data_IF_345838617629
#
_entry.id   IF_345838617629
#
_cell.length_a   1.000
_cell.length_b   1.000
_cell.length_c   1.000
_cell.angle_alpha   90.00
_cell.angle_beta   90.00
_cell.angle_gamma   90.00
#
_symmetry.space_group_name_H-M   'P 1'
#
loop_
_entity.id
_entity.type
_entity.pdbx_description
1 polymer ?
#
# COMPACT_ATOMS: atom_id res chain seq x y z
N UNK A 1 17.27 -12.32 -0.57
CA UNK A 1 16.23 -11.89 -0.15
C UNK A 1 16.04 -10.18 0.11
N UNK A 2 15.02 -9.67 -0.21
CA UNK A 2 15.61 -8.19 0.29
C UNK A 2 14.37 -7.98 1.31
N UNK A 3 14.56 -7.88 2.48
CA UNK A 3 13.86 -7.65 3.41
C UNK A 3 13.26 -5.82 3.62
N UNK A 4 13.95 -5.27 3.10
CA UNK A 4 14.08 -4.27 3.54
C UNK A 4 13.76 -2.92 2.11
N UNK A 5 12.73 -2.48 2.25
CA UNK A 5 12.42 -1.11 0.81
C UNK A 5 11.61 0.10 1.50
N UNK A 6 12.13 1.00 0.86
CA UNK A 6 11.87 2.40 1.34
C UNK A 6 11.08 3.15 0.10
N UNK A 7 9.71 3.69 1.48
CA UNK A 7 8.79 3.82 0.34
C UNK A 7 8.78 5.35 -0.08
N UNK A 8 8.63 5.38 -1.44
CA UNK A 8 8.86 6.70 -1.96
C UNK A 8 7.52 7.78 -2.13
N UNK A 9 5.94 7.04 -2.00
CA UNK A 9 5.38 7.70 -3.08
C UNK A 9 3.81 6.68 -2.50
N UNK A 10 2.65 7.29 -2.23
CA UNK A 10 1.24 6.27 -2.10
C UNK A 10 0.22 7.01 -2.65
N UNK A 11 -0.62 6.03 -2.73
CA UNK A 11 -2.09 6.60 -3.10
C UNK A 11 -3.15 7.16 -2.55
N UNK A 12 -3.64 8.58 -2.92
CA UNK A 12 -3.98 9.61 -2.00
C UNK A 12 -5.22 8.71 -1.09
N UNK A 13 -6.41 7.53 -2.04
CA UNK A 13 -7.70 7.32 -1.70
C UNK A 13 -7.12 5.71 -0.84
N UNK A 14 -6.18 5.05 -0.85
CA UNK A 14 -5.53 3.96 -0.68
C UNK A 14 -4.32 4.13 -0.33
N UNK A 15 -3.81 4.40 0.93
CA UNK A 15 -2.49 4.92 1.56
C UNK A 15 -1.87 3.17 1.79
N UNK A 16 -2.18 1.97 1.65
CA UNK A 16 -1.73 1.05 1.79
C UNK A 16 -1.39 0.67 0.52
N UNK A 17 -1.30 1.21 -0.56
CA UNK A 17 -0.76 1.24 -2.27
C UNK A 17 0.45 1.70 -1.97
N UNK A 18 1.63 1.16 -2.14
CA UNK A 18 3.07 2.44 -2.25
C UNK A 18 3.98 1.84 -3.89
N UNK A 19 4.42 2.53 -3.80
CA UNK A 19 5.64 2.84 -4.62
C UNK A 19 6.69 2.84 -3.72
N UNK A 20 7.43 1.65 -4.19
CA UNK A 20 9.07 1.16 -3.14
C UNK A 20 10.25 1.62 -3.91
N UNK A 21 11.34 1.35 -3.10
CA UNK A 21 12.83 1.37 -3.53
C UNK A 21 13.49 0.10 -2.71
N UNK A 22 14.24 -0.62 -3.27
CA UNK A 22 15.16 -1.51 -3.39
C UNK A 22 16.12 -0.78 -2.41
N UNK A 23 17.24 -1.53 -1.73
CA UNK A 23 19.15 -1.02 -1.83
C UNK A 23 19.71 -0.92 -2.52
N UNK A 24 19.02 -1.55 -3.96
CA UNK A 24 20.21 -1.52 -5.13
C UNK A 24 19.36 -0.76 -6.23
N UNK A 25 18.46 0.01 -5.93
CA UNK A 25 17.92 1.22 -6.66
C UNK A 25 16.42 0.38 -8.24
N UNK A 26 16.05 -0.83 -7.28
CA UNK A 26 15.08 -1.15 -8.19
C UNK A 26 13.98 -0.90 -7.34
N UNK A 27 12.64 -0.75 -8.31
CA UNK A 27 11.30 -0.21 -8.04
C UNK A 27 10.41 -1.46 -7.72
N UNK A 28 9.10 -1.05 -6.42
CA UNK A 28 8.68 -2.36 -6.64
C UNK A 28 7.17 -1.85 -6.47
N UNK A 29 6.19 -2.12 -6.69
CA UNK A 29 4.64 -1.77 -6.33
C UNK A 29 4.17 -2.69 -5.02
N UNK A 30 3.83 -2.30 -4.10
CA UNK A 30 2.86 -2.77 -3.39
C UNK A 30 1.37 -2.26 -3.32
N UNK A 31 0.17 -3.59 -3.33
CA UNK A 31 -0.84 -3.31 -3.49
C UNK A 31 -1.84 -3.28 -2.14
N UNK A 32 -1.43 -3.71 -1.56
CA UNK A 32 -2.26 -3.57 -0.03
C UNK A 32 -3.30 -5.19 0.38
N UNK A 33 -2.54 -5.68 -0.61
CA UNK A 33 -3.96 -7.06 -0.70
C UNK A 33 -3.94 -7.77 0.36
N UNK A 34 -2.60 -8.33 1.01
CA UNK A 34 -2.03 -9.55 1.27
C UNK A 34 -0.70 -9.74 1.55
N UNK A 35 -0.52 -9.81 2.93
CA UNK A 35 0.88 -10.23 3.25
C UNK A 35 1.93 -11.31 2.71
N UNK A 36 0.97 -12.30 2.08
CA UNK A 36 1.72 -13.20 1.15
C UNK A 36 1.34 -12.82 -0.24
N UNK A 37 1.33 -11.90 -0.45
CA UNK A 37 1.76 -11.29 -1.69
C UNK A 37 2.62 -10.27 -2.29
N UNK A 38 4.03 -10.41 -2.64
CA UNK A 38 5.05 -9.93 -2.29
C UNK A 38 4.72 -8.89 -2.80
N UNK A 39 5.90 -7.89 -2.93
CA UNK A 39 5.73 -6.69 -3.87
C UNK A 39 6.37 -6.68 -4.98
N UNK A 40 5.65 -6.49 -6.13
CA UNK A 40 5.38 -6.48 -7.60
C UNK A 40 6.82 -5.67 -8.34
N UNK A 41 7.62 -6.25 -9.24
CA UNK A 41 9.09 -5.72 -8.89
C UNK A 41 8.70 -4.77 -10.78
N UNK A 42 8.48 -3.37 -10.40
CA UNK A 42 8.37 -2.53 -12.13
C UNK A 42 9.26 -2.43 -12.34
N UNK A 43 9.48 -1.43 -13.56
CA UNK A 43 10.16 -0.92 -14.77
C UNK A 43 10.27 0.41 -13.74
N UNK A 44 12.00 1.37 -14.27
CA UNK A 44 12.01 2.43 -13.57
C UNK A 44 11.03 3.64 -14.70
N UNK A 45 10.91 2.92 -15.87
CA UNK A 45 9.59 3.82 -16.32
C UNK A 45 8.36 3.97 -16.05
N UNK A 46 7.93 3.01 -15.77
CA UNK A 46 6.59 2.88 -14.81
C UNK A 46 6.51 3.86 -13.83
N UNK A 47 7.57 3.53 -12.76
CA UNK A 47 7.79 4.05 -11.83
C UNK A 47 7.82 5.95 -11.54
N UNK A 48 8.59 6.66 -12.77
CA UNK A 48 8.22 7.58 -12.85
C UNK A 48 6.90 8.53 -13.64
N UNK A 49 6.61 7.28 -14.32
CA UNK A 49 4.86 7.71 -14.77
C UNK A 49 3.79 7.81 -13.64
N UNK A 50 4.16 6.57 -12.49
CA UNK A 50 3.40 6.75 -10.98
C UNK A 50 3.64 7.76 -10.29
N UNK A 51 4.33 8.46 -10.63
CA UNK A 51 4.84 9.54 -9.58
C UNK A 51 4.15 10.83 -9.96
N UNK A 52 3.91 10.64 -11.07
CA UNK A 52 3.43 11.78 -12.16
C UNK A 52 1.72 11.92 -11.88
N UNK A 53 0.83 10.59 -11.07
CA UNK A 53 -0.40 10.72 -11.16
C UNK A 53 -1.04 11.48 -10.19
N UNK A 54 -2.22 12.61 -10.91
CA UNK A 54 -2.99 13.37 -9.51
C UNK A 54 -3.06 12.82 -7.95
N UNK A 55 -2.98 10.83 -8.39
CA UNK A 55 -3.89 10.63 -7.53
C UNK A 55 -2.79 9.97 -6.33
N UNK A 56 -1.54 9.99 -6.70
CA UNK A 56 -0.32 10.02 -5.87
C UNK A 56 0.38 10.86 -5.25
N UNK A 57 1.20 10.49 -4.22
CA UNK A 57 1.23 11.50 -3.54
C UNK A 57 2.94 11.05 -3.06
N UNK A 58 4.07 11.98 -3.57
CA UNK A 58 5.37 11.46 -3.10
C UNK A 58 5.22 12.23 -1.49
N UNK A 59 6.30 11.00 -0.76
CA UNK A 59 6.90 11.14 0.15
C UNK A 59 7.85 12.21 0.96
N UNK A 60 7.81 13.05 1.74
CA UNK A 60 9.14 13.93 1.99
C UNK A 60 9.94 13.69 3.12
N UNK A 61 11.54 13.79 2.58
CA UNK A 61 12.48 13.14 3.52
C UNK A 61 12.34 13.09 4.52
N UNK A 62 13.08 12.87 5.93
CA UNK A 62 13.37 11.73 5.74
C UNK A 62 12.69 10.27 5.69
N UNK A 63 12.83 9.78 4.69
CA UNK A 63 12.45 8.48 4.04
C UNK A 63 12.68 7.11 4.99
N UNK A 64 11.90 6.32 5.72
CA UNK A 64 12.49 5.70 6.33
C UNK A 64 12.36 3.93 5.76
N UNK A 65 13.08 2.75 6.14
CA UNK A 65 13.12 1.54 5.24
C UNK A 65 12.54 0.73 5.79
N UNK A 66 11.34 0.07 5.14
CA UNK A 66 10.31 -0.36 6.20
C UNK A 66 10.62 -2.24 5.78
N UNK A 67 10.53 -2.85 6.51
CA UNK A 67 10.76 -4.41 6.14
C UNK A 67 9.45 -4.88 5.58
N UNK A 68 10.01 -6.11 4.85
CA UNK A 68 8.74 -6.21 3.68
C UNK A 68 7.35 -6.85 4.35
N UNK A 69 7.45 -7.62 5.53
CA UNK A 69 6.61 -7.69 6.05
C UNK A 69 5.63 -7.52 7.21
N UNK A 70 6.59 -5.59 7.43
CA UNK A 70 5.77 -4.74 7.86
C UNK A 70 4.85 -4.28 7.32
N UNK A 71 4.84 -4.08 5.69
CA UNK A 71 4.31 -3.72 4.36
C UNK A 71 2.47 -2.88 5.48
N UNK A 72 1.69 -2.37 5.20
CA UNK A 72 0.77 -1.69 5.54
C UNK A 72 -0.55 -2.40 4.53
N UNK A 73 -1.48 -3.30 4.99
CA UNK A 73 -2.60 -3.61 4.71
C UNK A 73 -3.35 -2.40 4.89
N UNK A 74 -4.86 -3.05 3.42
CA UNK A 74 -5.79 -2.37 3.68
C UNK A 74 -6.83 -3.07 4.80
N UNK A 75 -7.23 -1.59 5.46
CA UNK A 75 -8.24 -1.87 6.55
C UNK A 75 -9.40 -2.94 6.14
N UNK A 76 -9.61 -3.88 7.10
CA UNK A 76 -10.85 -4.56 6.64
C UNK A 76 -12.09 -3.29 6.57
N UNK A 77 -12.59 -3.34 5.90
CA UNK A 77 -13.70 -2.68 5.59
C UNK A 77 -14.86 -3.07 6.56
N UNK A 78 -15.11 -2.20 7.37
CA UNK A 78 -15.88 -2.50 8.42
C UNK A 78 -17.46 -2.54 7.97
N UNK A 79 -18.20 -3.58 7.35
CA UNK A 79 -19.17 -3.40 6.73
C UNK A 79 -20.61 -2.91 8.01
N UNK A 80 -21.28 -2.01 8.11
CA UNK A 80 -22.20 -1.63 9.28
C UNK A 80 -23.06 -2.95 9.24
N UNK A 81 -23.03 -4.01 9.90
CA UNK A 81 -23.83 -5.00 10.19
C UNK A 81 -24.95 -4.57 10.03
N UNK A 82 -26.29 -4.63 9.56
CA UNK A 82 -27.77 -4.34 9.71
C UNK A 82 -28.20 -5.05 11.18
N UNK A 83 -28.13 -3.92 11.84
CA UNK A 83 -28.73 -4.91 13.66
C UNK A 83 -30.29 -5.07 12.77
N UNK A 84 -30.77 -6.54 12.52
CA UNK A 84 -31.91 -6.60 12.35
C UNK A 84 -32.70 -7.06 13.59
N UNK A 85 -32.98 -5.59 13.94
CA UNK A 85 -34.16 -5.73 15.32
C UNK A 85 -34.78 -6.53 15.43
N UNK A 86 -34.97 -7.59 15.84
CA UNK A 86 -36.12 -8.93 16.21
C UNK A 86 -37.36 -7.70 17.01
N UNK A 87 -37.90 -7.12 16.39
CA UNK A 87 -38.87 -6.13 17.35
C UNK A 87 -39.65 -7.44 17.30
N UNK A 88 -39.50 -7.94 18.62
CA UNK A 88 -40.98 -8.93 19.13
C UNK A 88 -42.26 -8.57 19.25
N UNK A 89 -42.92 -8.47 18.28
CA UNK A 89 -44.58 -8.17 18.27
C UNK A 89 -44.94 -9.66 18.78
N UNK A 90 -45.17 -9.25 20.16
CA UNK A 90 -46.30 -10.13 20.73
C UNK A 90 -47.64 -10.99 19.59
#
# INVERSE_FOLDING_TARGET
MRSYLQPLAHHLDHPERLLLRGGDGRFFVWRGESAQSPPEEIEPRLATWLVAQERVEVLAPPLMWLHVDDLPLAAPVSSPSPSIGRDAAR
#
